data_IF_183972792068
#
_entry.id   IF_183972792068
#
_cell.length_a   1.000
_cell.length_b   1.000
_cell.length_c   1.000
_cell.angle_alpha   90.00
_cell.angle_beta   90.00
_cell.angle_gamma   90.00
#
_symmetry.space_group_name_H-M   'P 1'
#
loop_
_entity.id
_entity.type
_entity.pdbx_description
1 polymer ?
#
# COMPACT_ATOMS: atom_id res chain seq x y z
N UNK A 1 -28.78 18.39 3.61
CA UNK A 1 -27.95 19.34 4.46
C UNK A 1 -26.72 19.07 5.36
N UNK A 2 -25.79 18.83 4.63
CA UNK A 2 -24.43 18.68 5.75
C UNK A 2 -24.38 20.17 6.86
N UNK A 3 -24.39 19.86 8.53
CA UNK A 3 -24.89 20.43 9.20
C UNK A 3 -22.92 21.81 8.86
N UNK A 4 -23.00 22.90 9.15
CA UNK A 4 -22.32 24.04 9.24
C UNK A 4 -21.65 23.84 10.38
N UNK A 5 -20.50 23.15 9.96
CA UNK A 5 -19.21 22.95 11.69
C UNK A 5 -18.33 24.25 11.26
N UNK A 6 -17.89 24.98 11.94
CA UNK A 6 -17.16 26.04 12.23
C UNK A 6 -16.13 25.78 12.23
N UNK A 7 -15.25 26.68 10.88
CA UNK A 7 -13.81 26.48 10.75
C UNK A 7 -13.08 26.36 12.06
N UNK A 8 -12.29 25.49 12.14
CA UNK A 8 -11.50 24.92 13.30
C UNK A 8 -11.71 23.86 14.52
N UNK A 9 -13.44 23.34 14.26
CA UNK A 9 -13.07 22.58 14.48
C UNK A 9 -12.51 21.35 14.80
N UNK A 10 -11.47 20.67 15.75
CA UNK A 10 -10.58 19.73 15.51
C UNK A 10 -11.48 18.38 15.56
N UNK A 11 -12.44 17.84 15.40
CA UNK A 11 -13.70 16.52 15.01
C UNK A 11 -13.86 16.43 13.72
N UNK A 12 -13.79 17.89 13.09
CA UNK A 12 -14.22 18.44 11.65
C UNK A 12 -12.51 18.33 11.49
N UNK A 13 -11.91 18.48 11.29
CA UNK A 13 -10.55 18.36 10.97
C UNK A 13 -10.02 17.15 10.43
N UNK A 14 -10.15 16.19 11.34
CA UNK A 14 -9.88 14.69 12.09
C UNK A 14 -11.07 13.96 10.77
N UNK A 15 -12.07 14.29 10.80
CA UNK A 15 -12.89 13.90 9.78
C UNK A 15 -12.88 14.09 8.18
N UNK A 16 -12.54 14.95 8.21
CA UNK A 16 -11.94 15.45 6.42
C UNK A 16 -10.57 14.60 6.41
N UNK A 17 -9.62 14.54 7.06
CA UNK A 17 -8.00 13.80 7.47
C UNK A 17 -8.79 12.63 6.54
N UNK A 18 -9.88 12.08 7.59
CA UNK A 18 -9.93 10.67 7.28
C UNK A 18 -10.28 10.17 6.31
N UNK A 19 -11.65 11.13 5.99
CA UNK A 19 -11.76 11.28 4.41
C UNK A 19 -10.83 10.98 3.38
N UNK A 20 -10.35 12.23 3.05
CA UNK A 20 -9.02 12.25 2.04
C UNK A 20 -8.16 11.23 1.92
N UNK A 21 -7.21 10.91 3.39
CA UNK A 21 -6.65 10.24 3.38
C UNK A 21 -6.37 8.76 3.55
N UNK A 22 -7.95 8.44 3.99
CA UNK A 22 -8.47 7.05 4.43
C UNK A 22 -9.09 6.29 3.15
N UNK A 23 -9.29 7.11 2.23
CA UNK A 23 -9.74 6.85 1.20
C UNK A 23 -9.06 6.34 -0.02
N UNK A 24 -7.93 7.33 -0.08
CA UNK A 24 -6.24 6.14 -0.52
C UNK A 24 -5.37 5.32 -0.18
N UNK A 25 -6.08 5.25 1.47
CA UNK A 25 -5.08 3.88 2.08
C UNK A 25 -5.69 2.90 1.83
N UNK A 26 -7.26 2.99 1.94
CA UNK A 26 -8.41 1.91 1.40
C UNK A 26 -8.07 1.15 0.30
N UNK A 27 -7.90 2.54 -1.05
CA UNK A 27 -8.08 1.66 -2.15
C UNK A 27 -6.45 1.10 -2.34
N UNK A 28 -5.55 1.40 -2.09
CA UNK A 28 -4.54 1.16 -2.04
C UNK A 28 -4.49 -0.27 -1.27
N UNK A 29 -5.09 -0.48 -0.38
CA UNK A 29 -5.02 -1.97 0.62
C UNK A 29 -5.86 -2.90 -0.63
N UNK A 30 -7.06 -2.26 -0.44
CA UNK A 30 -8.00 -3.20 -1.43
C UNK A 30 -7.33 -3.98 -2.78
N UNK A 31 -6.51 -2.85 -4.00
CA UNK A 31 -5.51 -3.58 -4.88
C UNK A 31 -4.78 -4.20 -4.61
N UNK A 32 -3.75 -3.87 -3.24
CA UNK A 32 -2.63 -5.01 -2.51
C UNK A 32 -3.61 -6.32 -2.47
N UNK A 33 -4.42 -6.39 -2.01
CA UNK A 33 -5.43 -7.69 -1.09
C UNK A 33 -5.52 -8.29 -2.83
N UNK A 34 -6.19 -7.76 -3.16
CA UNK A 34 -6.59 -8.19 -5.00
C UNK A 34 -5.54 -9.00 -5.81
N UNK A 35 -4.44 -8.04 -5.92
CA UNK A 35 -3.27 -8.37 -6.68
C UNK A 35 -2.02 -9.29 -6.01
N UNK A 36 -2.48 -9.86 -4.71
CA UNK A 36 -2.27 -10.79 -3.81
C UNK A 36 -2.57 -11.90 -3.83
N UNK A 37 -3.96 -11.48 -3.97
CA UNK A 37 -4.98 -12.77 -4.17
C UNK A 37 -5.00 -13.17 -5.96
N UNK A 38 -4.52 -12.49 -6.92
CA UNK A 38 -4.58 -13.02 -7.88
C UNK A 38 -3.25 -13.59 -8.07
N UNK A 39 -2.28 -13.12 -7.41
CA UNK A 39 -0.81 -13.70 -8.00
C UNK A 39 -1.15 -15.55 -7.27
N UNK A 40 -1.75 -15.51 -6.38
CA UNK A 40 -2.14 -16.72 -5.35
C UNK A 40 -2.68 -18.02 -6.30
N UNK A 41 -3.92 -17.62 -7.25
CA UNK A 41 -4.41 -18.16 -8.19
C UNK A 41 -3.76 -18.35 -9.55
N UNK A 42 -2.95 -17.58 -9.86
CA UNK A 42 -2.30 -18.32 -11.29
C UNK A 42 -1.22 -18.69 -11.17
N UNK A 43 -0.36 -18.85 -9.77
CA UNK A 43 0.57 -19.54 -9.75
C UNK A 43 1.76 -18.79 -9.67
N UNK A 44 1.43 -17.82 -10.33
CA UNK A 44 2.95 -16.21 -9.88
C UNK A 44 2.77 -16.15 -8.55
N UNK A 45 3.81 -17.17 -8.03
CA UNK A 45 4.22 -16.75 -6.81
C UNK A 45 5.30 -15.79 -6.70
N UNK A 46 5.26 -14.46 -5.98
CA UNK A 46 6.52 -13.62 -6.10
C UNK A 46 7.55 -14.66 -5.52
N UNK A 47 7.65 -15.99 -4.60
CA UNK A 47 8.81 -16.79 -4.24
C UNK A 47 9.47 -17.49 -5.77
N UNK A 48 8.22 -17.84 -6.66
CA UNK A 48 8.85 -18.47 -8.24
C UNK A 48 9.64 -17.16 -8.85
N UNK A 49 9.08 -16.00 -8.88
CA UNK A 49 10.03 -14.40 -9.70
C UNK A 49 11.19 -14.35 -8.97
N UNK A 50 11.10 -14.88 -7.11
CA UNK A 50 12.52 -14.55 -6.64
C UNK A 50 13.11 -15.53 -7.00
N UNK A 51 12.96 -17.00 -6.88
CA UNK A 51 13.76 -17.80 -7.45
C UNK A 51 14.68 -17.76 -8.20
N UNK A 52 13.80 -17.78 -10.31
CA UNK A 52 14.54 -17.06 -10.98
C UNK A 52 14.76 -15.94 -11.12
N UNK A 53 15.25 -14.96 -10.21
CA UNK A 53 16.42 -13.97 -10.33
C UNK A 53 17.36 -14.61 -9.39
N UNK A 54 17.49 -15.77 -9.14
CA UNK A 54 18.62 -16.44 -9.49
C UNK A 54 19.82 -16.11 -8.65
N UNK A 55 21.16 -16.64 -7.72
CA UNK A 55 21.80 -16.40 -7.24
C UNK A 55 22.89 -15.15 -7.04
N UNK A 56 22.67 -14.32 -8.02
CA UNK A 56 23.07 -13.49 -8.98
C UNK A 56 22.74 -11.98 -8.23
N UNK A 57 21.45 -12.05 -7.02
CA UNK A 57 21.31 -10.63 -6.64
C UNK A 57 22.35 -9.98 -6.11
N UNK A 58 23.04 -8.50 -6.51
CA UNK A 58 23.65 -7.89 -5.60
C UNK A 58 22.86 -7.08 -5.29
N UNK A 59 23.19 -7.01 -3.77
CA UNK A 59 22.58 -5.87 -2.27
C UNK A 59 22.05 -4.97 -3.06
N UNK A 60 20.75 -4.99 -2.62
CA UNK A 60 20.61 -3.33 -3.32
C UNK A 60 18.89 -3.05 -2.55
N UNK A 61 19.73 -1.72 -2.42
CA UNK A 61 18.60 -1.06 -1.57
C UNK A 61 17.02 -0.71 -2.89
N UNK A 62 15.92 -1.43 -1.89
CA UNK A 62 14.83 -0.52 -3.02
C UNK A 62 14.00 -0.23 -2.40
N UNK A 63 13.18 1.17 -3.03
CA UNK A 63 12.09 1.55 -2.13
C UNK A 63 10.69 1.18 -2.54
N UNK A 64 10.49 0.41 -1.42
CA UNK A 64 8.97 -0.46 -2.04
C UNK A 64 7.97 0.43 -1.29
N UNK A 65 6.97 1.01 -1.67
CA UNK A 65 5.76 1.59 -0.98
C UNK A 65 6.06 2.44 0.24
N UNK A 66 7.17 3.31 -0.32
CA UNK A 66 7.47 4.60 1.21
C UNK A 66 8.61 4.03 2.44
N UNK A 67 8.43 2.76 1.64
CA UNK A 67 9.92 2.13 2.87
C UNK A 67 10.90 1.46 2.18
N UNK A 68 12.29 1.86 2.79
CA UNK A 68 12.94 1.45 2.41
C UNK A 68 13.75 0.43 3.06
N UNK A 69 13.97 -1.03 1.90
CA UNK A 69 13.35 -2.15 2.00
C UNK A 69 15.20 -2.54 1.37
N UNK A 70 16.21 -3.04 2.50
CA UNK A 70 17.58 -3.74 2.29
C UNK A 70 17.11 -4.98 1.92
N UNK A 71 17.77 -5.42 0.84
CA UNK A 71 17.43 -6.66 0.75
C UNK A 71 18.80 -7.49 0.24
N UNK A 72 19.09 -8.58 1.41
CA UNK A 72 20.21 -9.03 1.34
C UNK A 72 19.66 -10.41 0.34
#
# INVERSE_FOLDING_TARGET
>A
MLPKTPPGDPLWALTVAVIYFGSVIAFGAIARAICARLMRRYGADLEDVQKQAGSNRRERDVFLLGFWRKER
#
